data_IF_868194540442
#
_entry.id   IF_868194540442
#
_cell.length_a   1.000
_cell.length_b   1.000
_cell.length_c   1.000
_cell.angle_alpha   90.00
_cell.angle_beta   90.00
_cell.angle_gamma   90.00
#
_symmetry.space_group_name_H-M   'P 1'
#
loop_
_entity.id
_entity.type
_entity.pdbx_description
1 polymer ?
#
# COMPACT_ATOMS: atom_id res chain seq x y z
N UNK A 1 -8.71 10.90 -13.59
CA UNK A 1 -7.42 10.99 -13.20
C UNK A 1 -6.77 10.36 -12.24
N UNK A 2 -7.39 9.98 -10.84
CA UNK A 2 -6.79 9.18 -9.66
C UNK A 2 -6.12 7.94 -10.04
N UNK A 3 -7.31 6.88 -11.03
CA UNK A 3 -6.53 5.51 -10.66
C UNK A 3 -5.53 5.24 -11.86
N UNK A 4 -5.26 6.14 -13.23
CA UNK A 4 -3.95 5.93 -13.97
C UNK A 4 -2.85 6.34 -12.81
N UNK A 5 -2.99 7.35 -12.17
CA UNK A 5 -1.52 7.92 -11.10
C UNK A 5 -1.36 6.56 -10.07
N UNK A 6 -2.45 5.98 -9.67
CA UNK A 6 -2.52 4.99 -8.73
C UNK A 6 -1.54 3.78 -9.69
N UNK A 7 -1.81 3.50 -10.36
CA UNK A 7 -0.99 2.32 -11.49
C UNK A 7 0.03 2.63 -11.17
N UNK A 8 0.74 4.17 -11.77
CA UNK A 8 1.77 4.21 -12.04
C UNK A 8 3.12 4.16 -10.65
N UNK A 9 2.41 3.46 -9.54
CA UNK A 9 2.46 4.02 -7.88
C UNK A 9 2.46 2.29 -7.52
N UNK A 10 1.99 1.81 -8.57
CA UNK A 10 2.35 0.48 -8.07
C UNK A 10 3.20 -0.81 -8.16
N UNK A 11 4.07 -1.43 -7.25
CA UNK A 11 4.90 -2.59 -7.68
C UNK A 11 4.57 -3.51 -7.87
N UNK A 12 4.54 -3.38 -9.34
CA UNK A 12 4.41 -4.81 -10.45
C UNK A 12 4.80 -6.29 -9.99
N UNK A 13 6.32 -6.22 -9.14
CA UNK A 13 6.50 -7.48 -8.61
C UNK A 13 5.96 -7.94 -7.27
N UNK A 14 4.95 -6.93 -6.75
CA UNK A 14 4.34 -7.44 -5.99
C UNK A 14 3.44 -8.71 -6.01
N UNK A 15 3.65 -9.66 -4.91
CA UNK A 15 2.97 -11.10 -5.02
C UNK A 15 1.35 -10.42 -4.34
N UNK A 16 0.74 -11.39 -5.86
CA UNK A 16 -0.54 -12.03 -5.54
C UNK A 16 -1.77 -12.21 -4.08
N UNK A 17 -2.87 -11.26 -4.02
CA UNK A 17 -3.36 -12.01 -2.56
C UNK A 17 -4.22 -13.26 -2.92
N UNK A 18 -5.27 -13.74 -2.27
CA UNK A 18 -5.96 -14.80 -2.38
C UNK A 18 -6.77 -15.37 -3.38
N UNK A 19 -7.31 -13.51 -4.00
CA UNK A 19 -7.79 -13.53 -5.28
C UNK A 19 -7.02 -14.04 -6.33
N UNK A 20 -5.62 -14.46 -6.26
CA UNK A 20 -4.23 -14.62 -7.58
C UNK A 20 -4.47 -13.76 -8.63
N UNK A 21 -4.98 -12.61 -8.24
CA UNK A 21 -4.83 -11.39 -9.01
C UNK A 21 -3.43 -10.44 -8.82
N UNK A 22 -2.82 -10.37 -9.75
CA UNK A 22 -1.58 -9.82 -9.84
C UNK A 22 -1.29 -7.87 -10.25
N UNK A 23 -0.88 -6.83 -10.13
CA UNK A 23 -0.45 -5.87 -10.58
C UNK A 23 -0.61 -5.77 -12.16
N UNK A 24 0.58 -6.75 -12.34
CA UNK A 24 0.77 -7.05 -13.77
C UNK A 24 0.00 -7.09 -15.07
N UNK A 25 -1.22 -7.53 -14.35
CA UNK A 25 -2.52 -8.08 -14.92
C UNK A 25 -3.95 -7.14 -15.34
N UNK A 26 -3.74 -6.43 -13.88
CA UNK A 26 -3.98 -5.09 -13.67
C UNK A 26 -4.35 -3.50 -14.48
N UNK A 27 -2.79 -3.74 -14.67
CA UNK A 27 -2.52 -2.55 -15.72
C UNK A 27 -2.38 -2.89 -16.90
N UNK A 28 -2.35 -3.87 -17.78
CA UNK A 28 -2.35 -4.44 -18.88
C UNK A 28 -4.15 -4.86 -19.29
N UNK A 29 -5.28 -4.73 -18.34
CA UNK A 29 -6.40 -4.54 -18.86
C UNK A 29 -6.69 -3.66 -19.50
N UNK A 30 -7.64 -3.52 -20.62
CA UNK A 30 -8.10 -2.72 -21.45
C UNK A 30 -9.43 -1.48 -20.65
N UNK A 31 -9.15 -0.62 -21.78
CA UNK A 31 -10.10 1.06 -20.72
C UNK A 31 -11.04 0.82 -20.15
N UNK A 32 -12.15 -0.40 -21.02
CA UNK A 32 -13.50 -0.51 -20.36
C UNK A 32 -12.85 -0.99 -19.16
N UNK A 33 -12.42 -1.66 -19.42
CA UNK A 33 -12.31 -2.70 -17.86
C UNK A 33 -11.66 -1.96 -16.53
N UNK A 34 -10.93 -0.75 -17.04
CA UNK A 34 -10.45 0.22 -16.15
C UNK A 34 -11.26 1.29 -15.36
N UNK A 35 -12.04 1.59 -16.30
CA UNK A 35 -13.27 2.34 -16.66
C UNK A 35 -14.28 1.94 -15.73
N UNK A 36 -14.47 0.63 -15.30
CA UNK A 36 -15.68 -0.46 -14.66
C UNK A 36 -14.66 -0.88 -13.39
N UNK A 37 -13.85 -1.01 -13.27
CA UNK A 37 -12.77 -0.75 -12.29
C UNK A 37 -13.17 0.20 -11.13
N UNK A 38 -12.95 1.88 -11.55
CA UNK A 38 -13.35 2.95 -11.29
C UNK A 38 -14.10 3.02 -10.52
N UNK A 39 -15.50 2.56 -11.68
CA UNK A 39 -16.97 2.48 -11.51
C UNK A 39 -17.18 1.76 -9.78
N UNK A 40 -16.40 0.76 -10.13
CA UNK A 40 -16.73 -0.20 -8.51
C UNK A 40 -15.80 0.69 -7.28
N UNK A 41 -14.67 1.30 -7.38
CA UNK A 41 -14.07 1.63 -6.43
C UNK A 41 -15.23 2.87 -5.81
N UNK A 42 -15.70 3.55 -6.98
CA UNK A 42 -16.17 4.96 -6.11
C UNK A 42 -17.64 4.09 -5.45
N UNK A 43 -18.77 3.45 -6.23
CA UNK A 43 -19.13 2.90 -5.29
C UNK A 43 -19.35 2.45 -4.18
N UNK A 44 -18.23 1.53 -4.08
CA UNK A 44 -17.48 1.73 -2.61
C UNK A 44 -17.40 2.65 -1.70
N UNK A 45 -16.42 3.50 -1.97
CA UNK A 45 -16.64 4.57 -1.44
C UNK A 45 -17.91 5.74 -0.89
N UNK A 46 -18.77 5.58 -1.84
CA UNK A 46 -20.20 6.13 -1.61
C UNK A 46 -20.94 5.94 -0.75
N UNK A 47 -20.99 4.23 -1.01
CA UNK A 47 -21.63 3.35 -0.14
C UNK A 47 -20.86 3.20 1.13
N UNK A 48 -19.70 3.24 1.30
CA UNK A 48 -19.08 3.40 2.67
C UNK A 48 -18.85 1.81 3.22
N UNK A 49 -18.92 0.73 1.87
CA UNK A 49 -19.02 -0.49 1.99
C UNK A 49 -17.60 -0.98 0.92
N UNK A 50 -16.89 -1.70 1.70
CA UNK A 50 -15.37 -2.22 1.12
C UNK A 50 -15.91 -3.89 0.92
N UNK A 51 -16.02 -4.32 -0.09
CA UNK A 51 -16.09 -5.83 -0.74
C UNK A 51 -14.93 -6.63 0.30
N UNK A 52 -15.36 -7.78 1.29
CA UNK A 52 -15.37 -8.52 1.79
C UNK A 52 -13.83 -9.10 1.43
N UNK A 53 -13.16 -9.06 0.19
CA UNK A 53 -12.41 -9.88 -0.54
C UNK A 53 -11.12 -8.73 -0.11
N UNK A 54 -11.68 -7.51 -0.40
CA UNK A 54 -10.31 -6.38 0.03
C UNK A 54 -10.20 -6.49 1.11
N UNK A 55 -10.88 -6.79 2.37
CA UNK A 55 -10.43 -6.85 3.82
C UNK A 55 -10.06 -8.19 4.37
N UNK A 56 -9.90 -9.36 3.69
CA UNK A 56 -8.90 -10.46 3.82
C UNK A 56 -7.79 -10.50 3.24
N UNK A 57 -6.62 -11.41 3.94
CA UNK A 57 -5.38 -11.49 3.61
C UNK A 57 -5.03 -12.85 3.90
N UNK A 58 -4.00 -13.22 2.80
CA UNK A 58 -3.46 -14.53 3.47
C UNK A 58 -2.05 -14.28 3.87
N UNK A 59 -1.95 -14.70 5.42
CA UNK A 59 -0.52 -14.35 6.08
C UNK A 59 0.42 -16.13 6.05
N UNK A 60 1.46 -15.31 5.13
CA UNK A 60 2.58 -16.26 5.08
C UNK A 60 3.70 -15.87 5.55
N UNK A 61 4.67 -16.55 6.03
CA UNK A 61 5.58 -16.46 7.67
C UNK A 61 6.71 -16.68 6.65
N UNK A 62 7.20 -15.40 6.69
CA UNK A 62 8.60 -15.10 6.56
C UNK A 62 9.86 -15.16 7.06
N UNK A 63 11.02 -16.04 6.65
CA UNK A 63 12.29 -16.26 8.13
C UNK A 63 13.14 -15.10 7.86
N UNK A 64 13.07 -14.51 9.35
CA UNK A 64 14.37 -13.34 9.39
C UNK A 64 15.50 -14.05 8.99
N UNK A 65 16.43 -13.15 8.20
CA UNK A 65 17.84 -13.55 7.93
C UNK A 65 18.83 -13.69 9.38
N UNK A 66 19.51 -14.94 9.07
CA UNK A 66 20.26 -15.45 9.75
C UNK A 66 19.83 -16.04 10.95
N UNK A 67 18.08 -16.36 11.55
CA UNK A 67 17.38 -16.61 12.35
C UNK A 67 17.14 -18.44 12.23
N UNK A 68 17.09 -19.31 12.99
CA UNK A 68 17.08 -20.56 12.86
C UNK A 68 15.41 -20.97 12.17
N UNK A 69 15.10 -21.81 11.57
CA UNK A 69 13.87 -21.74 11.37
C UNK A 69 13.24 -23.23 11.71
N UNK A 70 13.60 -23.36 12.99
CA UNK A 70 12.89 -24.16 13.82
C UNK A 70 12.34 -23.48 15.12
N UNK A 71 12.71 -22.81 15.29
CA UNK A 71 12.11 -21.40 16.13
C UNK A 71 10.84 -20.59 15.58
N UNK A 72 9.50 -20.45 16.06
CA UNK A 72 8.70 -19.64 15.81
C UNK A 72 9.06 -18.37 15.59
N UNK A 73 9.53 -17.67 16.67
CA UNK A 73 10.32 -16.39 16.57
C UNK A 73 10.89 -15.99 15.67
N UNK A 74 11.58 -16.59 14.40
CA UNK A 74 12.68 -16.85 13.48
C UNK A 74 12.00 -16.02 12.24
N UNK A 75 10.41 -16.35 12.14
CA UNK A 75 9.20 -16.06 11.55
C UNK A 75 8.73 -14.24 11.77
N UNK A 76 8.62 -13.77 10.36
CA UNK A 76 7.98 -13.03 10.30
C UNK A 76 6.57 -12.67 9.90
N UNK A 77 5.73 -12.64 9.84
CA UNK A 77 4.46 -12.79 9.34
C UNK A 77 4.26 -11.47 8.18
N UNK A 78 4.12 -12.08 7.12
CA UNK A 78 3.24 -10.93 6.19
C UNK A 78 1.70 -11.01 5.61
N UNK A 79 1.23 -10.27 5.21
CA UNK A 79 -0.17 -10.12 5.08
C UNK A 79 -0.10 -9.78 3.36
N UNK A 80 -0.98 -11.13 2.82
CA UNK A 80 -1.12 -10.45 1.12
C UNK A 80 -2.27 -10.46 1.17
N UNK A 81 -2.70 -9.22 0.99
CA UNK A 81 -4.01 -8.88 0.13
C UNK A 81 -4.16 -8.66 -0.97
N UNK A 82 -5.50 -8.57 -1.47
CA UNK A 82 -5.77 -8.54 -2.76
C UNK A 82 -4.82 -7.40 -3.46
N UNK A 83 -4.31 -7.36 -5.01
CA UNK A 83 -4.06 -6.58 -5.50
C UNK A 83 -4.76 -5.54 -6.03
N UNK A 84 -6.51 -5.81 -6.50
CA UNK A 84 -7.06 -4.66 -6.74
C UNK A 84 -7.77 -4.27 -4.84
N UNK A 85 -7.61 -4.58 -4.45
CA UNK A 85 -7.98 -3.58 -2.83
C UNK A 85 -6.85 -2.83 -2.28
N UNK A 86 -5.50 -2.98 -2.44
CA UNK A 86 -4.16 -2.65 -2.18
C UNK A 86 -4.62 -1.04 -3.05
N UNK A 87 -4.64 -1.29 -4.65
CA UNK A 87 -4.99 -0.33 -5.42
C UNK A 87 -5.79 0.96 -5.35
N UNK A 88 -7.13 0.64 -4.55
CA UNK A 88 -7.91 1.23 -4.15
C UNK A 88 -7.26 2.23 -2.47
N UNK A 89 -6.61 1.44 -2.18
CA UNK A 89 -6.16 1.75 -0.98
C UNK A 89 -4.73 2.69 -1.32
N UNK A 90 -4.17 2.41 -2.41
CA UNK A 90 -3.42 3.51 -3.10
C UNK A 90 -4.24 4.84 -3.27
N UNK A 91 -5.33 4.54 -4.43
CA UNK A 91 -5.96 6.19 -4.47
C UNK A 91 -6.35 6.78 -3.55
N UNK A 92 -6.66 6.00 -2.41
CA UNK A 92 -7.33 7.17 -1.52
C UNK A 92 -5.84 7.75 -0.61
N UNK A 93 -4.75 6.80 -0.16
CA UNK A 93 -3.70 7.25 0.19
C UNK A 93 -2.62 8.34 -0.82
N UNK A 94 -2.92 8.21 -1.92
CA UNK A 94 -2.57 9.66 -2.70
C UNK A 94 -3.08 11.09 -2.61
N UNK A 95 -4.67 10.99 -2.46
CA UNK A 95 -5.11 11.65 -1.98
C UNK A 95 -5.49 12.61 -0.66
N UNK A 96 -5.12 11.70 0.41
CA UNK A 96 -4.49 11.92 1.64
C UNK A 96 -3.20 12.47 1.79
N UNK A 97 -2.20 12.26 1.26
CA UNK A 97 -0.80 13.01 1.32
C UNK A 97 -0.52 14.19 0.75
N UNK A 98 -1.52 14.08 -0.66
CA UNK A 98 -1.94 15.59 -0.92
C UNK A 98 -2.62 16.59 -0.60
N UNK A 99 -3.26 15.88 0.80
CA UNK A 99 -4.01 17.15 1.13
C UNK A 99 -3.13 17.40 2.75
N UNK A 100 -2.60 16.17 3.18
CA UNK A 100 -1.62 16.85 4.28
C UNK A 100 -0.48 17.49 4.03
N UNK A 101 -0.04 17.20 2.77
CA UNK A 101 1.23 18.09 2.40
C UNK A 101 0.71 19.69 1.83
N UNK A 102 -0.63 19.70 1.56
CA UNK A 102 -1.07 21.52 1.25
C UNK A 102 -1.17 21.80 2.31
N UNK A 103 -1.85 21.43 3.50
CA UNK A 103 -2.12 22.01 5.13
C UNK A 103 -1.03 21.75 5.60
N UNK A 104 0.18 21.36 5.43
CA UNK A 104 1.30 21.26 6.06
C UNK A 104 1.44 20.45 7.73
N UNK A 105 -0.02 19.40 7.44
CA UNK A 105 -0.40 18.56 8.31
C UNK A 105 -0.12 17.62 8.89
N UNK A 106 1.43 16.86 8.33
CA UNK A 106 2.74 16.24 8.31
C UNK A 106 2.77 16.33 10.25
N UNK A 107 3.51 15.71 11.13
CA UNK A 107 4.19 15.83 12.36
C UNK A 107 5.48 15.94 11.92
N UNK A 108 6.45 16.58 12.44
CA UNK A 108 7.53 17.45 11.94
C UNK A 108 8.38 16.37 11.98
N UNK A 109 8.15 15.66 13.07
CA UNK A 109 9.08 14.15 13.47
C UNK A 109 8.65 12.79 12.66
N UNK A 110 7.82 12.92 11.63
CA UNK A 110 7.33 11.82 10.87
C UNK A 110 8.39 11.92 9.99
N UNK A 111 9.38 10.98 9.72
CA UNK A 111 9.96 10.95 8.67
C UNK A 111 9.54 9.36 8.17
N UNK A 112 9.27 8.81 8.65
CA UNK A 112 8.84 7.02 8.17
C UNK A 112 7.47 7.39 6.82
N UNK A 113 7.27 6.56 5.72
CA UNK A 113 6.66 7.02 4.89
C UNK A 113 6.08 8.21 4.03
N UNK A 114 6.82 9.03 4.96
CA UNK A 114 6.83 10.61 4.19
C UNK A 114 7.47 10.63 2.85
N UNK A 115 7.26 11.50 1.76
CA UNK A 115 7.79 11.55 0.58
C UNK A 115 8.84 12.72 0.73
N UNK A 116 10.31 12.35 0.31
CA UNK A 116 11.58 12.96 0.91
C UNK A 116 11.61 13.08 2.32
N UNK A 117 11.81 12.35 2.48
CA UNK A 117 12.24 11.81 4.03
C UNK A 117 12.58 10.45 4.01
N UNK A 118 13.69 10.68 4.95
CA UNK A 118 14.13 9.09 5.26
C UNK A 118 14.50 8.29 6.97
N UNK A 119 14.92 7.37 6.96
CA UNK A 119 15.17 6.99 8.35
C UNK A 119 16.57 7.93 8.73
N UNK A 120 17.09 8.56 8.01
CA UNK A 120 18.49 9.37 8.61
C UNK A 120 18.27 10.67 9.05
N UNK A 121 17.05 11.18 8.62
CA UNK A 121 16.52 12.32 9.14
C UNK A 121 16.07 12.27 10.64
N UNK A 122 15.69 11.36 10.96
CA UNK A 122 15.71 10.95 12.67
C UNK A 122 17.08 10.89 12.76
N UNK A 123 17.96 10.22 12.86
CA UNK A 123 19.32 10.01 13.14
C UNK A 123 20.09 11.51 13.04
N UNK A 124 19.88 12.13 12.17
CA UNK A 124 20.25 13.69 12.23
C UNK A 124 19.51 13.92 13.28
N UNK A 125 18.34 14.48 13.08
CA UNK A 125 17.95 14.78 14.22
C UNK A 125 17.95 14.53 15.63
N UNK A 126 18.37 13.20 16.21
CA UNK A 126 18.67 12.52 17.41
C UNK A 126 20.28 13.13 17.64
N UNK A 127 20.81 13.21 16.72
CA UNK A 127 22.92 13.68 16.84
C UNK A 127 22.31 15.42 17.07
N UNK A 128 21.65 16.12 16.68
CA UNK A 128 21.37 17.46 17.19
C UNK A 128 20.61 18.05 18.26
N UNK A 129 20.06 17.20 18.78
CA UNK A 129 19.09 17.44 20.05
C UNK A 129 20.13 16.67 21.05
N UNK A 130 21.38 16.73 20.59
CA UNK A 130 22.66 16.55 21.79
C UNK A 130 23.25 18.28 21.86
#
# INVERSE_FOLDING_TARGET
MELLGAFALVNKASSPGSDCVSYTELTHVGDKAKMRLLAIFNASWESRRLEPCCKRARVTPILKPGKSPMDLDSYCPIALLSCVGKLMEKMVLMSLDSLLMKNNAYPPQLSGFRKGRSSIDNVISLINCV
#
